data_IF_135915540490
#
_entry.id   IF_135915540490
#
_cell.length_a   1.000
_cell.length_b   1.000
_cell.length_c   1.000
_cell.angle_alpha   90.00
_cell.angle_beta   90.00
_cell.angle_gamma   90.00
#
_symmetry.space_group_name_H-M   'P 1'
#
loop_
_entity.id
_entity.type
_entity.pdbx_description
1 polymer ?
#
# COMPACT_ATOMS: atom_id res chain seq x y z
N UNK A 1 -15.07 -28.16 0.79
CA UNK A 1 -14.11 -27.72 1.94
C UNK A 1 -15.13 -26.67 2.01
N UNK A 2 -15.64 -26.51 4.01
CA UNK A 2 -15.82 -25.38 4.41
C UNK A 2 -15.49 -24.06 3.98
N UNK A 3 -15.56 -23.37 3.91
CA UNK A 3 -14.99 -21.67 4.30
C UNK A 3 -14.75 -21.58 5.49
N UNK A 4 -13.81 -21.76 6.46
CA UNK A 4 -13.49 -21.65 7.55
C UNK A 4 -14.07 -20.13 8.28
N UNK A 5 -14.89 -19.79 9.17
CA UNK A 5 -15.09 -18.78 9.79
C UNK A 5 -14.27 -17.52 10.10
N UNK A 6 -14.64 -16.30 10.10
CA UNK A 6 -13.19 -14.94 10.10
C UNK A 6 -12.81 -15.42 11.75
N UNK A 7 -13.82 -15.79 12.95
CA UNK A 7 -13.54 -15.90 13.90
C UNK A 7 -12.57 -16.90 14.17
N UNK A 8 -13.08 -18.08 13.39
CA UNK A 8 -12.21 -19.41 13.68
C UNK A 8 -10.91 -19.33 13.02
N UNK A 9 -10.52 -18.50 12.02
CA UNK A 9 -9.37 -18.38 11.29
C UNK A 9 -8.26 -17.47 12.67
N UNK A 10 -9.45 -16.29 12.77
CA UNK A 10 -8.57 -15.48 13.92
C UNK A 10 -7.90 -16.07 15.14
N UNK A 11 -8.01 -17.06 15.11
CA UNK A 11 -7.70 -18.11 16.79
C UNK A 11 -6.93 -19.15 16.35
N UNK A 12 -6.60 -19.43 14.98
CA UNK A 12 -5.67 -20.36 14.78
C UNK A 12 -4.59 -20.28 15.57
N UNK A 13 -3.76 -20.91 15.63
CA UNK A 13 -2.32 -21.16 16.39
C UNK A 13 -1.29 -20.89 15.06
N UNK A 14 -0.47 -20.02 15.19
CA UNK A 14 0.85 -19.86 14.06
C UNK A 14 2.02 -18.91 14.51
N UNK A 15 2.76 -18.70 14.53
CA UNK A 15 3.86 -17.46 14.51
C UNK A 15 3.67 -16.51 14.71
N UNK A 16 4.48 -15.22 15.60
CA UNK A 16 4.33 -14.43 15.37
C UNK A 16 5.37 -13.72 15.77
N UNK A 17 6.30 -12.65 15.45
CA UNK A 17 7.45 -11.93 15.55
C UNK A 17 8.60 -12.46 14.87
N UNK A 18 8.14 -13.00 13.43
CA UNK A 18 9.49 -13.47 12.77
C UNK A 18 9.64 -15.09 13.04
N UNK A 19 8.90 -15.38 14.03
CA UNK A 19 9.06 -17.26 14.04
C UNK A 19 9.05 -16.84 16.24
N UNK A 20 9.20 -16.09 16.76
CA UNK A 20 9.62 -15.79 18.07
C UNK A 20 9.33 -16.63 19.16
N UNK A 21 7.66 -16.85 18.72
CA UNK A 21 6.99 -16.95 19.37
C UNK A 21 5.26 -17.94 18.88
N UNK A 22 4.94 -18.91 19.58
CA UNK A 22 3.46 -19.30 18.99
C UNK A 22 2.19 -18.13 19.51
N UNK A 23 1.30 -18.08 18.51
CA UNK A 23 0.03 -16.98 19.27
C UNK A 23 -0.90 -17.25 17.88
N UNK A 24 -2.22 -16.63 17.90
CA UNK A 24 -2.97 -16.53 16.88
C UNK A 24 -2.54 -15.91 16.08
N UNK A 25 -3.47 -16.59 14.92
CA UNK A 25 -3.38 -15.37 13.54
C UNK A 25 -3.64 -14.22 13.38
N UNK A 26 -4.40 -13.79 14.72
CA UNK A 26 -4.57 -12.13 14.60
C UNK A 26 -3.78 -11.66 15.76
N UNK A 27 -3.06 -11.99 16.51
CA UNK A 27 -1.35 -11.63 16.95
C UNK A 27 -0.56 -11.67 15.70
N UNK A 28 -0.19 -12.81 14.71
CA UNK A 28 0.48 -12.12 13.76
C UNK A 28 0.59 -11.53 13.26
N UNK A 29 -0.38 -11.53 12.48
CA UNK A 29 -0.86 -10.28 11.57
C UNK A 29 -1.11 -8.83 12.42
N UNK A 30 -1.45 -8.56 13.57
CA UNK A 30 -1.72 -7.50 14.28
C UNK A 30 -0.30 -7.47 14.23
N UNK A 31 0.69 -8.11 14.42
CA UNK A 31 2.82 -7.75 14.75
C UNK A 31 2.82 -7.37 13.37
N UNK A 32 2.42 -7.77 12.48
CA UNK A 32 3.06 -7.51 10.94
C UNK A 32 2.15 -6.24 10.98
N UNK A 33 1.36 -5.68 11.12
CA UNK A 33 0.63 -4.80 10.99
C UNK A 33 1.48 -3.42 12.06
N UNK A 34 1.43 -3.76 13.01
CA UNK A 34 2.11 -2.38 13.80
C UNK A 34 3.58 -2.54 13.93
N UNK A 35 4.00 -3.59 13.98
CA UNK A 35 5.70 -2.98 13.59
C UNK A 35 6.32 -3.24 12.49
N UNK A 36 5.46 -3.99 11.23
CA UNK A 36 6.17 -3.87 10.16
C UNK A 36 5.23 -1.93 8.97
N UNK A 37 4.00 -3.05 8.50
CA UNK A 37 3.48 -1.95 7.72
C UNK A 37 3.17 -0.29 8.40
N UNK A 38 2.78 -0.65 9.58
CA UNK A 38 2.61 0.86 10.05
C UNK A 38 3.99 1.92 10.60
N UNK A 39 4.89 1.26 11.03
CA UNK A 39 6.03 1.61 10.94
C UNK A 39 6.68 2.12 9.74
N UNK A 40 6.77 1.42 8.49
CA UNK A 40 7.06 1.70 7.23
C UNK A 40 6.26 2.85 6.84
N UNK A 41 5.26 2.80 6.81
CA UNK A 41 4.16 3.99 6.31
C UNK A 41 4.66 5.44 7.51
N UNK A 42 5.16 5.62 8.48
CA UNK A 42 5.23 6.37 9.34
C UNK A 42 7.11 6.43 8.94
N UNK A 43 7.76 5.95 8.65
CA UNK A 43 9.15 6.42 8.23
C UNK A 43 9.20 7.35 6.65
N UNK A 44 7.86 6.40 5.87
CA UNK A 44 7.84 7.02 4.46
C UNK A 44 7.63 9.07 4.79
N UNK A 45 7.56 9.41 5.91
CA UNK A 45 6.43 10.55 6.13
C UNK A 45 5.09 10.30 6.40
N UNK A 46 4.25 9.69 5.80
CA UNK A 46 2.84 9.02 6.07
C UNK A 46 2.19 8.94 7.69
N UNK A 47 1.04 9.09 7.26
CA UNK A 47 -0.11 8.87 8.39
C UNK A 47 -1.16 8.46 7.88
N UNK A 48 -1.74 7.49 8.74
CA UNK A 48 -3.36 6.99 8.44
C UNK A 48 -4.34 8.14 8.15
N UNK A 49 -4.86 7.59 7.29
CA UNK A 49 -6.20 8.63 7.33
C UNK A 49 -7.60 8.97 8.06
N UNK A 50 -7.27 8.07 9.53
CA UNK A 50 -8.07 7.73 10.82
C UNK A 50 -7.50 6.88 11.55
N UNK A 51 -7.99 6.53 12.64
CA UNK A 51 -7.60 5.97 13.68
C UNK A 51 -6.84 4.70 13.38
N UNK A 52 -4.97 4.22 13.82
CA UNK A 52 -4.54 3.23 13.52
C UNK A 52 -5.42 1.73 14.50
N UNK A 53 -6.01 1.96 14.77
CA UNK A 53 -6.67 0.58 15.07
C UNK A 53 -7.81 0.21 14.63
N UNK A 54 -8.51 1.17 13.46
CA UNK A 54 -9.35 1.20 12.49
C UNK A 54 -9.01 0.25 11.56
N UNK A 55 -7.94 1.25 11.06
CA UNK A 55 -6.76 0.66 9.72
C UNK A 55 -6.73 -0.82 10.36
N UNK A 56 -6.01 -1.42 11.49
CA UNK A 56 -6.04 -2.50 11.91
C UNK A 56 -6.66 -3.51 11.81
N UNK A 57 -7.74 -3.27 11.69
CA UNK A 57 -8.94 -4.08 12.33
C UNK A 57 -9.24 -4.42 10.35
N UNK A 58 -9.07 -3.07 9.61
CA UNK A 58 -9.51 -3.36 8.19
C UNK A 58 -8.24 -4.13 7.49
N UNK A 59 -7.07 -4.39 8.21
CA UNK A 59 -6.22 -4.81 7.25
C UNK A 59 -6.42 -6.78 7.58
N UNK A 60 -6.95 -6.85 9.00
CA UNK A 60 -6.98 -8.44 9.25
C UNK A 60 -8.20 -8.52 8.52
N UNK A 61 -9.25 -8.05 8.33
CA UNK A 61 -10.34 -8.35 7.91
C UNK A 61 -9.47 -8.51 5.81
N UNK A 62 -8.45 -7.60 5.62
CA UNK A 62 -8.01 -8.09 4.08
C UNK A 62 -7.21 -9.35 3.98
N UNK A 63 -6.49 -9.97 5.28
CA UNK A 63 -5.43 -10.73 5.61
C UNK A 63 -6.26 -12.47 5.35
N UNK A 64 -7.61 -12.00 5.95
CA UNK A 64 -8.21 -12.99 6.09
C UNK A 64 -9.01 -13.09 4.72
N UNK A 65 -9.27 -12.16 4.05
CA UNK A 65 -9.46 -12.56 2.62
C UNK A 65 -8.84 -12.81 1.61
N UNK A 66 -7.59 -12.39 1.48
CA UNK A 66 -6.49 -13.18 1.13
C UNK A 66 -6.38 -15.02 1.15
N UNK A 67 -6.55 -15.04 2.61
CA UNK A 67 -6.22 -16.30 3.35
C UNK A 67 -7.39 -16.98 2.97
N UNK A 68 -8.46 -16.87 2.81
CA UNK A 68 -9.42 -17.50 2.17
C UNK A 68 -9.82 -17.39 0.37
N UNK A 69 -9.02 -16.97 -0.44
CA UNK A 69 -9.24 -16.70 -1.52
C UNK A 69 -7.90 -17.48 -2.44
N UNK A 70 -7.31 -17.58 -1.64
CA UNK A 70 -5.76 -18.50 -1.62
C UNK A 70 -5.88 -19.78 -2.57
N UNK A 71 -7.21 -20.30 -2.20
CA UNK A 71 -7.79 -21.86 -2.78
C UNK A 71 -8.83 -21.30 -3.95
N UNK A 72 -9.22 -20.10 -3.77
CA UNK A 72 -10.34 -20.01 -5.10
C UNK A 72 -9.54 -19.41 -6.41
N UNK A 73 -9.18 -20.47 -7.49
CA UNK A 73 -8.69 -19.70 -8.63
C UNK A 73 -9.35 -18.65 -9.06
N UNK A 74 -8.93 -17.44 -9.76
CA UNK A 74 -9.16 -16.59 -10.43
C UNK A 74 -9.89 -15.43 -10.76
N UNK A 75 -11.23 -15.30 -10.04
CA UNK A 75 -12.41 -14.90 -9.77
C UNK A 75 -12.56 -14.08 -8.95
N UNK A 76 -12.22 -13.10 -7.95
CA UNK A 76 -12.05 -12.52 -6.81
C UNK A 76 -10.93 -11.52 -6.89
N UNK A 77 -10.98 -10.25 -7.73
CA UNK A 77 -10.67 -9.03 -7.40
C UNK A 77 -10.59 -8.78 -5.99
N UNK A 78 -10.62 -8.75 -5.08
CA UNK A 78 -10.40 -7.97 -3.32
C UNK A 78 -10.22 -6.33 -3.77
N UNK A 79 -11.83 -5.84 -4.58
CA UNK A 79 -11.79 -4.11 -3.93
C UNK A 79 -11.46 -3.74 -2.82
N UNK A 80 -10.60 -2.97 -2.70
CA UNK A 80 -9.49 -2.22 -1.83
C UNK A 80 -10.64 -1.28 -1.71
N UNK A 81 -10.62 -0.52 -0.23
CA UNK A 81 -11.98 0.76 0.32
C UNK A 81 -11.36 1.59 -0.89
N UNK A 82 -12.40 2.28 -1.48
CA UNK A 82 -12.28 3.84 -2.13
C UNK A 82 -11.18 4.89 -1.32
N UNK A 83 -10.01 5.24 -1.80
CA UNK A 83 -9.25 6.16 -1.33
C UNK A 83 -10.58 7.43 -0.86
N UNK A 84 -10.30 7.74 -0.09
CA UNK A 84 -11.01 9.22 1.30
C UNK A 84 -10.22 10.83 0.63
N UNK A 85 -9.12 10.59 -0.11
CA UNK A 85 -8.48 11.43 -0.41
C UNK A 85 -8.40 12.08 -1.63
N UNK A 86 -7.72 13.33 -2.25
CA UNK A 86 -7.88 13.72 -3.80
C UNK A 86 -8.21 12.70 -4.52
N UNK A 87 -6.89 12.01 -4.25
CA UNK A 87 -6.24 10.80 -4.98
C UNK A 87 -5.89 11.23 -6.65
N UNK A 88 -5.31 12.23 -6.55
CA UNK A 88 -4.60 12.49 -7.66
C UNK A 88 -3.85 11.67 -8.71
N UNK A 89 -3.39 11.48 -9.90
CA UNK A 89 -2.50 10.29 -10.60
C UNK A 89 -0.63 10.47 -9.13
N UNK A 90 -0.39 11.84 -9.35
CA UNK A 90 0.64 12.48 -8.72
C UNK A 90 0.73 12.16 -6.95
N UNK A 91 -0.27 12.29 -6.75
CA UNK A 91 -0.11 11.34 -5.17
C UNK A 91 0.04 9.79 -4.81
N UNK A 92 -0.44 9.10 -5.95
CA UNK A 92 0.31 7.76 -6.87
C UNK A 92 1.18 7.76 -7.20
N UNK A 93 2.15 8.73 -7.93
CA UNK A 93 3.32 8.61 -8.57
C UNK A 93 4.22 9.20 -7.16
N UNK A 94 4.22 9.65 -6.01
CA UNK A 94 4.77 10.62 -5.38
C UNK A 94 4.95 8.58 -4.02
N UNK A 95 3.49 8.23 -3.76
CA UNK A 95 3.48 7.14 -3.50
C UNK A 95 4.48 5.63 -3.96
N UNK A 96 4.52 5.39 -4.85
CA UNK A 96 5.05 4.90 -5.54
C UNK A 96 6.40 4.83 -6.05
N UNK A 97 6.84 6.15 -5.85
CA UNK A 97 8.47 6.58 -5.90
C UNK A 97 9.25 6.47 -4.82
N UNK A 98 8.18 6.87 -3.31
CA UNK A 98 8.27 6.51 -2.38
C UNK A 98 8.91 5.13 -1.24
N UNK A 99 7.59 4.61 -1.92
CA UNK A 99 7.53 3.22 -1.53
C UNK A 99 7.82 2.25 -3.28
N UNK A 100 9.11 1.79 -3.57
CA UNK A 100 8.74 1.43 -4.91
C UNK A 100 9.06 -0.44 -4.65
N UNK A 101 8.62 -0.92 -5.99
CA UNK A 101 8.36 -2.22 -5.73
C UNK A 101 9.31 -2.75 -5.16
N UNK A 102 10.77 -2.60 -5.11
CA UNK A 102 12.07 -3.49 -5.02
C UNK A 102 11.47 -3.13 -3.10
N UNK A 103 12.04 -1.88 -2.69
CA UNK A 103 12.06 -1.67 -1.03
C UNK A 103 10.45 -2.41 -1.16
N UNK A 104 9.13 -2.30 -1.12
CA UNK A 104 8.38 -3.52 -0.99
C UNK A 104 8.40 -4.83 -1.32
N UNK A 105 9.02 -5.15 -2.04
CA UNK A 105 9.67 -6.99 -2.17
C UNK A 105 10.74 -6.91 -1.06
N UNK A 106 11.41 -6.35 -0.54
CA UNK A 106 12.19 -6.76 0.40
C UNK A 106 12.05 -6.66 1.95
N UNK A 107 10.93 -5.64 1.70
CA UNK A 107 10.26 -5.45 3.27
C UNK A 107 9.40 -6.78 3.38
N UNK A 108 8.85 -7.24 2.33
CA UNK A 108 7.82 -8.33 2.64
C UNK A 108 9.04 -9.59 2.74
N UNK A 109 9.90 -9.81 2.18
CA UNK A 109 10.85 -10.81 2.72
C UNK A 109 11.49 -11.02 3.88
N UNK A 110 11.90 -9.89 4.14
CA UNK A 110 11.76 -10.31 5.63
C UNK A 110 10.83 -10.20 7.22
N UNK A 111 9.26 -10.33 6.45
CA UNK A 111 8.60 -10.59 6.90
C UNK A 111 7.58 -11.88 6.48
N UNK A 112 8.31 -12.93 6.03
CA UNK A 112 7.58 -14.09 5.23
C UNK A 112 7.69 -15.16 6.07
N UNK A 113 7.57 -15.01 7.51
CA UNK A 113 7.08 -15.51 8.47
C UNK A 113 5.62 -15.34 8.73
N UNK A 114 5.40 -14.39 8.20
CA UNK A 114 4.02 -14.16 8.64
C UNK A 114 2.67 -14.90 7.45
N UNK A 115 1.83 -15.27 8.17
CA UNK A 115 1.12 -16.01 7.28
C UNK A 115 0.76 -15.99 6.42
N UNK A 116 0.12 -14.89 5.96
CA UNK A 116 -0.14 -14.21 5.01
C UNK A 116 0.80 -13.32 4.12
N UNK A 117 2.06 -13.36 3.89
CA UNK A 117 3.35 -13.01 3.26
C UNK A 117 3.25 -13.84 2.43
N UNK A 118 4.09 -13.49 1.33
CA UNK A 118 4.63 -14.46 0.04
C UNK A 118 3.36 -15.09 -0.64
N UNK A 119 2.26 -14.52 -0.56
CA UNK A 119 1.03 -14.90 -1.54
C UNK A 119 1.53 -14.72 -3.20
N UNK A 120 0.76 -14.39 -3.96
CA UNK A 120 -0.05 -14.04 -5.45
C UNK A 120 -0.64 -12.87 -5.13
N UNK A 121 -1.00 -12.84 -3.93
CA UNK A 121 -2.01 -11.01 -3.40
C UNK A 121 -0.75 -10.30 -2.50
N UNK A 122 -0.11 -10.22 -2.64
CA UNK A 122 0.77 -9.35 -1.57
C UNK A 122 1.04 -7.88 -2.35
N UNK A 123 0.70 -7.70 -4.10
CA UNK A 123 0.38 -6.36 -4.32
C UNK A 123 -0.59 -5.41 -3.38
N UNK A 124 -2.05 -6.55 -3.11
CA UNK A 124 -2.74 -5.79 -2.53
C UNK A 124 -2.23 -5.55 -0.92
N UNK A 125 -1.35 -5.39 -0.57
CA UNK A 125 -0.37 -4.90 1.00
C UNK A 125 -0.63 -2.99 0.51
N UNK A 126 0.37 -3.36 -0.57
CA UNK A 126 0.37 -2.10 -1.24
C UNK A 126 -0.20 -1.10 -1.27
N UNK A 127 -1.52 -1.67 -2.13
CA UNK A 127 -3.04 -0.73 -2.23
C UNK A 127 -3.86 -0.26 -0.89
N UNK A 128 -3.40 -1.48 0.09
CA UNK A 128 -4.00 -1.30 1.63
C UNK A 128 -3.38 0.33 1.73
N UNK A 129 -2.15 -0.34 2.14
CA UNK A 129 -1.24 1.46 2.07
C UNK A 129 -1.70 2.69 1.57
N UNK A 130 -1.78 2.59 0.27
CA UNK A 130 -2.67 3.86 -0.43
C UNK A 130 -3.40 4.43 0.09
N UNK A 131 -4.70 3.19 0.37
CA UNK A 131 -5.56 3.86 0.44
C UNK A 131 -6.37 4.57 1.57
N UNK A 132 -5.28 3.94 2.93
CA UNK A 132 -5.50 4.48 3.96
C UNK A 132 -4.59 5.37 4.11
N UNK A 133 -3.68 5.83 3.65
CA UNK A 133 -2.82 7.05 4.24
C UNK A 133 -3.00 8.21 4.38
N UNK A 134 -3.09 9.35 4.53
CA UNK A 134 -3.20 10.51 4.22
C UNK A 134 -2.27 11.28 3.37
N UNK A 135 -2.36 11.29 2.38
CA UNK A 135 -1.69 12.43 1.06
C UNK A 135 -1.71 13.69 1.32
N UNK A 136 -2.78 14.09 2.15
CA UNK A 136 -2.62 15.70 2.32
C UNK A 136 -1.08 16.01 3.52
N UNK A 137 -1.00 15.31 4.05
CA UNK A 137 0.03 15.59 5.06
C UNK A 137 1.13 15.42 5.45
N UNK A 138 2.02 15.82 5.63
CA UNK A 138 3.81 16.11 5.58
C UNK A 138 4.72 16.23 4.67
N UNK A 139 6.23 15.23 4.34
CA UNK A 139 6.54 15.81 3.45
C UNK A 139 5.87 15.08 1.77
N UNK A 140 5.13 14.30 1.80
CA UNK A 140 5.11 13.43 0.78
C UNK A 140 3.92 14.27 0.16
N UNK A 141 3.14 15.53 0.79
CA UNK A 141 2.10 16.22 0.39
C UNK A 141 2.60 17.28 -0.46
N UNK A 142 3.77 18.04 0.04
CA UNK A 142 4.46 19.05 -0.39
C UNK A 142 5.39 18.76 -1.77
N UNK A 143 5.74 17.17 -1.80
CA UNK A 143 5.88 16.65 -3.00
C UNK A 143 5.20 16.82 -3.96
N UNK A 144 4.00 16.09 -3.83
CA UNK A 144 2.97 16.10 -5.09
C UNK A 144 2.95 17.32 -5.22
N UNK A 145 2.51 18.64 -4.39
CA UNK A 145 2.49 19.66 -4.66
C UNK A 145 3.48 20.55 -5.67
N UNK A 146 4.53 20.67 -5.29
CA UNK A 146 5.56 20.76 -6.06
C UNK A 146 5.36 20.16 -7.79
N UNK A 147 5.48 18.78 -7.91
CA UNK A 147 4.75 18.30 -9.21
C UNK A 147 3.85 18.96 -9.72
N UNK A 148 2.61 19.13 -9.20
CA UNK A 148 1.16 19.90 -9.46
C UNK A 148 1.50 21.58 -10.08
N UNK A 149 2.77 22.32 -8.92
CA UNK A 149 3.02 23.56 -10.01
C UNK A 149 3.57 23.37 -11.02
N UNK A 150 4.56 22.49 -11.19
CA UNK A 150 5.82 22.53 -12.01
C UNK A 150 4.42 22.00 -13.32
N UNK A 151 3.80 20.90 -13.92
CA UNK A 151 2.98 20.91 -14.48
C UNK A 151 1.98 22.11 -15.00
N UNK A 152 1.67 23.12 -14.17
CA UNK A 152 0.51 23.85 -13.92
C UNK A 152 1.87 25.12 -14.64
N UNK A 153 2.72 25.16 -14.79
CA UNK A 153 4.07 26.06 -15.18
C UNK A 153 4.75 26.34 -16.25
N UNK A 154 4.36 24.62 -16.69
CA UNK A 154 5.14 24.20 -18.03
C UNK A 154 3.79 24.31 -18.89
N UNK A 155 2.44 24.30 -18.67
CA UNK A 155 1.22 24.54 -19.44
C UNK A 155 0.90 25.98 -19.41
N UNK A 156 1.15 27.25 -18.64
CA UNK A 156 1.34 28.24 -18.89
C UNK A 156 2.03 28.79 -19.78
N UNK A 157 3.69 27.83 -20.20
CA UNK A 157 4.62 28.68 -20.67
C UNK A 157 4.22 28.09 -22.58
N UNK A 158 3.16 26.97 -22.76
CA UNK A 158 2.96 26.76 -23.67
C UNK A 158 1.98 27.44 -24.48
N UNK A 159 0.97 28.28 -24.13
CA UNK A 159 -0.02 29.56 -24.33
C UNK A 159 0.79 30.81 -25.02
N UNK A 160 1.83 30.74 -25.43
CA UNK A 160 2.89 31.46 -26.48
C UNK A 160 4.21 30.86 -27.14
N UNK A 161 3.97 30.26 -27.84
CA UNK A 161 4.12 29.15 -29.02
C UNK A 161 3.75 28.90 -30.45
N UNK A 162 3.32 29.23 -31.28
CA UNK A 162 2.31 29.18 -32.41
C UNK A 162 2.64 27.62 -32.99
N UNK A 163 2.00 27.07 -33.17
CA UNK A 163 1.93 25.87 -34.29
C UNK A 163 2.85 25.35 -35.06
N UNK A 164 3.72 24.72 -34.72
CA UNK A 164 4.30 23.69 -35.27
C UNK A 164 5.05 22.50 -35.02
N UNK A 165 5.46 21.24 -35.28
CA UNK A 165 6.39 20.46 -35.09
C UNK A 165 6.61 19.51 -33.23
N UNK A 166 5.36 19.04 -32.94
CA UNK A 166 5.86 17.48 -32.36
C UNK A 166 7.20 16.88 -32.87
N UNK A 167 7.90 17.13 -31.93
CA UNK A 167 9.43 15.64 -32.49
C UNK A 167 10.26 15.75 -30.90
N UNK A 168 10.11 14.62 -30.62
CA UNK A 168 11.46 13.66 -29.72
C UNK A 168 11.81 14.65 -28.51
N UNK A 169 10.72 13.92 -27.24
CA UNK A 169 11.67 14.26 -26.11
C UNK A 169 12.20 12.65 -25.60
N UNK A 170 13.76 12.93 -25.44
CA UNK A 170 14.43 11.64 -25.43
C UNK A 170 15.05 11.46 -23.95
N UNK A 171 14.39 10.39 -23.37
CA UNK A 171 14.28 10.22 -21.62
C UNK A 171 15.65 9.80 -21.34
N UNK A 172 17.07 10.05 -22.00
CA UNK A 172 18.07 10.13 -21.44
C UNK A 172 18.71 11.12 -20.51
N UNK A 173 18.86 10.82 -18.98
CA UNK A 173 19.32 11.36 -18.23
C UNK A 173 18.76 11.64 -17.07
N UNK A 174 18.36 10.77 -16.30
CA UNK A 174 18.33 10.14 -14.92
C UNK A 174 19.46 8.61 -14.68
#
# INVERSE_FOLDING_TARGET
MASISFNDWKQQTTYVGKGSYEGTMEEAVLHFFYDGISKMINQLGYKWNTNEPHVASKFVQLCYMIYTTKDHTQKYSLKGPEPKHRNFKEDYDVFDFLLDTFTFNDFLEEWNHCPVVGTAFDYLFKDFCYNWIDVTAGQPAAMTQKILDADDEENSEEEVATTEVLTRRNWSLY
#
